data_IF_719148920185
#
_entry.id   IF_719148920185
#
_cell.length_a   1.000
_cell.length_b   1.000
_cell.length_c   1.000
_cell.angle_alpha   90.00
_cell.angle_beta   90.00
_cell.angle_gamma   90.00
#
_symmetry.space_group_name_H-M   'P 1'
#
loop_
_entity.id
_entity.type
_entity.pdbx_description
1 polymer ?
#
# COMPACT_ATOMS: atom_id res chain seq x y z
N UNK A 1 -1.48 4.09 -22.12
CA UNK A 1 -0.93 3.59 -20.81
C UNK A 1 -0.41 4.29 -19.84
N UNK A 2 -1.06 3.93 -18.78
CA UNK A 2 -0.70 5.19 -17.49
C UNK A 2 0.65 5.43 -17.59
N UNK A 3 1.08 6.70 -17.40
CA UNK A 3 2.19 6.73 -16.83
C UNK A 3 3.17 5.96 -16.05
N UNK A 4 2.11 5.60 -14.98
CA UNK A 4 2.70 4.82 -13.94
C UNK A 4 3.19 3.42 -14.39
N UNK A 5 2.94 2.91 -15.68
CA UNK A 5 3.49 1.58 -15.76
C UNK A 5 4.72 2.23 -16.24
N UNK A 6 4.62 2.93 -17.33
CA UNK A 6 6.12 3.53 -17.95
C UNK A 6 7.19 3.40 -16.67
N UNK A 7 6.95 4.42 -15.74
CA UNK A 7 8.29 4.55 -14.68
C UNK A 7 8.32 3.43 -13.87
N UNK A 8 7.53 2.61 -13.84
CA UNK A 8 7.51 1.06 -13.23
C UNK A 8 8.75 0.62 -14.04
N UNK A 9 8.52 0.47 -15.15
CA UNK A 9 8.87 0.06 -16.29
C UNK A 9 10.92 0.14 -16.31
N UNK A 10 10.93 1.56 -16.16
CA UNK A 10 12.15 2.38 -16.23
C UNK A 10 12.94 2.17 -15.03
N UNK A 11 12.05 1.78 -13.87
CA UNK A 11 12.86 1.40 -12.43
C UNK A 11 13.40 0.37 -12.79
N UNK A 12 12.83 -0.48 -13.29
CA UNK A 12 13.24 -1.89 -13.11
C UNK A 12 13.64 -2.31 -14.27
N UNK A 13 14.12 -1.38 -15.37
CA UNK A 13 15.39 -1.68 -16.40
C UNK A 13 16.48 -1.13 -15.69
N UNK A 14 16.96 0.28 -15.30
CA UNK A 14 17.51 0.92 -14.17
C UNK A 14 18.17 -0.41 -13.22
N UNK A 15 17.27 -0.83 -12.31
CA UNK A 15 17.61 -1.47 -11.28
C UNK A 15 18.65 -2.70 -12.11
N UNK A 16 17.82 -3.35 -12.96
CA UNK A 16 18.75 -4.42 -14.10
C UNK A 16 20.17 -4.20 -14.38
N UNK A 17 20.22 -2.76 -15.06
CA UNK A 17 21.90 -2.27 -15.83
C UNK A 17 22.48 -1.84 -14.71
N UNK A 18 21.98 -1.50 -12.99
CA UNK A 18 23.17 -1.22 -11.98
C UNK A 18 23.76 -2.99 -11.76
N UNK A 19 22.43 -3.96 -11.47
CA UNK A 19 23.08 -5.06 -11.47
C UNK A 19 23.90 -5.70 -12.42
N UNK A 20 23.79 -5.56 -13.45
CA UNK A 20 24.86 -5.91 -14.57
C UNK A 20 26.35 -5.19 -14.77
N UNK A 21 26.16 -3.81 -14.12
CA UNK A 21 27.83 -3.55 -14.01
C UNK A 21 28.35 -3.81 -12.57
N UNK A 22 27.33 -3.66 -11.25
CA UNK A 22 27.98 -4.56 -10.46
C UNK A 22 29.01 -5.98 -10.79
N UNK A 23 27.76 -6.91 -10.83
CA UNK A 23 28.21 -8.40 -11.25
C UNK A 23 29.42 -7.74 -13.01
N UNK A 24 29.50 -7.05 -13.57
CA UNK A 24 31.25 -6.99 -14.51
C UNK A 24 32.16 -6.77 -13.70
N UNK A 25 31.75 -5.52 -12.27
CA UNK A 25 32.66 -5.19 -11.79
C UNK A 25 32.98 -6.39 -10.62
N UNK A 26 32.83 -7.12 -10.65
CA UNK A 26 33.63 -8.48 -9.65
C UNK A 26 34.64 -8.52 -10.01
N UNK A 27 35.29 -9.19 -11.04
CA UNK A 27 36.42 -9.60 -12.08
C UNK A 27 37.73 -8.66 -11.17
N UNK A 28 37.38 -7.21 -11.18
CA UNK A 28 38.27 -6.15 -10.57
C UNK A 28 39.12 -5.98 -9.31
N UNK A 29 37.81 -6.48 -8.93
CA UNK A 29 37.06 -5.86 -7.55
C UNK A 29 38.16 -7.08 -6.46
N UNK A 30 38.05 -8.49 -7.37
CA UNK A 30 38.43 -9.62 -6.85
C UNK A 30 40.03 -9.45 -7.27
N UNK A 31 40.35 -9.01 -8.53
CA UNK A 31 41.66 -8.48 -8.80
C UNK A 31 42.69 -7.85 -8.18
N UNK A 32 42.19 -6.76 -6.96
CA UNK A 32 43.01 -5.63 -6.41
C UNK A 32 42.66 -5.99 -5.17
N UNK A 33 41.95 -6.92 -4.68
CA UNK A 33 42.10 -7.87 -3.34
C UNK A 33 43.35 -8.64 -3.10
N UNK A 34 43.64 -9.57 -5.03
CA UNK A 34 44.53 -10.60 -5.33
C UNK A 34 45.92 -10.17 -5.09
N UNK A 35 45.95 -8.65 -5.64
CA UNK A 35 47.37 -8.28 -5.45
C UNK A 35 47.73 -7.41 -4.32
N UNK A 36 46.78 -6.76 -3.40
CA UNK A 36 46.82 -6.61 -2.03
C UNK A 36 47.67 -7.46 -0.99
N UNK A 37 48.02 -8.89 -1.22
CA UNK A 37 48.60 -9.55 -0.35
C UNK A 37 47.87 -10.10 0.79
N UNK A 38 46.56 -10.19 1.07
CA UNK A 38 45.51 -10.46 1.76
C UNK A 38 44.95 -12.02 1.21
N UNK A 39 44.70 -13.26 2.09
CA UNK A 39 43.86 -14.50 2.10
C UNK A 39 42.46 -13.86 1.55
N UNK A 40 41.92 -14.49 0.55
CA UNK A 40 40.08 -13.82 0.47
C UNK A 40 39.76 -14.60 0.81
N UNK A 41 39.72 -15.89 1.37
CA UNK A 41 39.13 -16.66 2.84
C UNK A 41 38.94 -15.80 3.76
N UNK A 42 39.75 -14.69 4.35
CA UNK A 42 39.47 -13.83 5.59
C UNK A 42 38.61 -12.83 5.20
N UNK A 43 38.80 -12.21 4.20
CA UNK A 43 38.15 -10.84 3.55
C UNK A 43 36.61 -11.46 3.13
N UNK A 44 36.29 -12.60 2.82
CA UNK A 44 34.68 -13.43 2.49
C UNK A 44 34.33 -13.61 4.03
N UNK A 45 35.14 -13.98 4.86
CA UNK A 45 34.33 -14.25 6.38
C UNK A 45 33.73 -13.34 6.98
N UNK A 46 34.85 -11.73 6.60
CA UNK A 46 34.81 -10.74 7.37
C UNK A 46 33.14 -9.94 6.95
N UNK A 47 33.26 -9.95 5.05
CA UNK A 47 31.69 -9.07 4.87
C UNK A 47 31.05 -10.72 4.66
N UNK A 48 30.85 -11.42 5.29
CA UNK A 48 29.86 -12.53 5.82
C UNK A 48 29.35 -11.53 7.40
N UNK A 49 30.09 -11.91 7.86
CA UNK A 49 29.91 -11.25 9.59
C UNK A 49 29.16 -10.10 9.25
N UNK A 50 29.90 -8.91 8.64
CA UNK A 50 29.27 -7.51 8.67
C UNK A 50 28.11 -7.36 7.76
N UNK A 51 27.88 -8.92 6.69
CA UNK A 51 25.96 -9.06 6.26
C UNK A 51 25.55 -9.15 7.26
N UNK A 52 25.77 -10.14 8.00
CA UNK A 52 25.40 -10.86 9.10
C UNK A 52 24.49 -9.79 10.57
N UNK A 53 25.74 -8.41 10.72
CA UNK A 53 25.63 -7.91 11.51
C UNK A 53 24.20 -6.79 11.23
N UNK A 54 24.80 -6.49 9.71
CA UNK A 54 24.03 -5.58 8.67
C UNK A 54 22.53 -5.81 8.89
N UNK A 55 22.46 -6.69 8.80
CA UNK A 55 20.92 -7.78 9.00
C UNK A 55 20.28 -7.71 10.34
N UNK A 56 21.23 -8.12 11.35
CA UNK A 56 20.78 -8.07 12.65
C UNK A 56 20.06 -6.54 13.47
N UNK A 57 21.22 -5.56 12.78
CA UNK A 57 20.93 -3.90 13.03
C UNK A 57 19.43 -3.64 12.61
N UNK A 58 19.30 -3.74 11.34
CA UNK A 58 18.44 -3.71 10.46
C UNK A 58 17.03 -4.33 10.84
N UNK A 59 16.61 -5.34 11.48
CA UNK A 59 15.53 -6.02 12.21
C UNK A 59 15.62 -5.37 13.32
N UNK A 60 16.80 -5.32 14.05
CA UNK A 60 16.51 -3.91 15.50
C UNK A 60 15.97 -2.81 15.50
N UNK A 61 16.24 -1.98 14.40
CA UNK A 61 15.24 -0.59 13.70
C UNK A 61 14.05 -1.11 13.36
N UNK A 62 13.85 -2.27 12.67
CA UNK A 62 12.47 -2.34 12.09
C UNK A 62 11.52 -2.37 13.32
N UNK A 63 12.18 -3.24 14.51
CA UNK A 63 11.36 -3.95 15.43
C UNK A 63 10.80 -2.40 16.36
N UNK A 64 12.16 -1.62 16.64
CA UNK A 64 12.23 -0.76 17.35
C UNK A 64 11.57 0.65 16.86
N UNK A 65 10.89 0.62 15.67
CA UNK A 65 10.25 1.36 14.88
C UNK A 65 9.05 1.29 15.26
N UNK A 66 8.50 0.00 15.05
CA UNK A 66 7.06 -0.35 15.36
C UNK A 66 7.02 -0.42 17.55
N UNK A 67 8.03 -0.72 17.80
CA UNK A 67 8.01 -0.42 19.58
C UNK A 67 8.10 0.90 19.80
N UNK A 68 8.44 2.13 18.92
CA UNK A 68 8.13 3.56 19.32
C UNK A 68 6.85 4.37 18.65
N UNK A 69 6.22 3.78 17.81
CA UNK A 69 4.77 3.87 17.46
C UNK A 69 3.98 3.10 18.90
N UNK A 70 4.08 2.42 19.32
CA UNK A 70 3.56 1.48 20.15
C UNK A 70 3.43 2.50 21.13
N UNK A 71 4.82 2.95 21.87
CA UNK A 71 4.61 3.82 22.93
C UNK A 71 4.13 5.31 22.24
N UNK A 72 4.19 5.57 21.34
CA UNK A 72 3.83 6.94 21.24
C UNK A 72 2.16 7.15 21.08
N UNK A 73 1.36 5.34 20.88
CA UNK A 73 -0.01 5.26 21.14
C UNK A 73 -0.55 5.24 22.12
N UNK A 74 0.30 5.04 23.46
CA UNK A 74 -0.05 5.52 24.82
C UNK A 74 -0.55 7.01 24.71
N UNK A 75 0.53 7.86 24.36
CA UNK A 75 0.07 9.72 24.62
C UNK A 75 -1.08 10.19 23.39
N UNK A 76 -1.32 9.39 22.01
CA UNK A 76 -2.02 9.85 20.72
C UNK A 76 -2.97 9.12 20.47
N UNK A 77 -4.47 9.46 20.77
CA UNK A 77 -5.56 8.42 20.39
C UNK A 77 -6.37 8.25 19.45
N UNK A 78 -4.93 8.50 17.94
CA UNK A 78 -5.42 8.42 16.90
C UNK A 78 -4.93 7.01 15.72
N UNK A 79 -4.14 6.39 16.80
CA UNK A 79 -3.45 5.14 15.84
C UNK A 79 -4.85 4.24 15.51
N UNK A 80 -4.60 3.88 14.14
CA UNK A 80 -5.41 2.78 13.31
C UNK A 80 -5.38 1.36 14.70
N UNK A 81 -6.23 0.53 14.84
CA UNK A 81 -6.40 -0.62 15.46
C UNK A 81 -5.62 -1.64 15.83
N UNK A 82 -5.67 -1.33 13.78
CA UNK A 82 -4.69 -2.69 12.86
C UNK A 82 -3.17 -2.77 13.27
N UNK A 83 -3.26 -3.39 14.71
CA UNK A 83 -1.68 -3.96 15.31
C UNK A 83 -1.58 -5.67 14.28
N UNK A 84 -0.91 -5.50 13.36
CA UNK A 84 -0.80 -6.48 12.26
C UNK A 84 0.35 -7.85 13.00
N UNK A 85 0.65 -7.85 14.54
CA UNK A 85 1.68 -8.91 14.81
C UNK A 85 2.69 -8.51 14.60
N UNK A 86 4.23 -9.03 14.91
CA UNK A 86 5.25 -9.40 15.07
C UNK A 86 6.27 -9.80 13.72
N UNK A 87 5.14 -9.91 12.78
CA UNK A 87 5.32 -10.84 11.83
C UNK A 87 5.38 -9.19 10.65
N UNK A 88 4.99 -8.61 10.54
CA UNK A 88 4.78 -7.36 10.00
C UNK A 88 6.59 -6.67 9.96
N UNK A 89 7.20 -6.13 10.95
CA UNK A 89 7.85 -5.45 10.97
C UNK A 89 9.08 -6.31 10.93
N UNK A 90 9.44 -7.72 10.80
CA UNK A 90 10.26 -9.21 10.42
C UNK A 90 10.39 -8.47 8.89
N UNK A 91 8.96 -8.73 8.22
CA UNK A 91 9.00 -8.71 6.54
C UNK A 91 9.39 -7.35 6.22
N UNK A 92 9.09 -6.41 6.65
CA UNK A 92 9.71 -5.03 6.40
C UNK A 92 11.28 -4.60 6.84
N UNK A 93 11.67 -5.49 8.16
CA UNK A 93 13.45 -5.28 8.53
C UNK A 93 14.12 -6.27 6.96
N UNK A 94 12.76 -7.30 6.22
CA UNK A 94 13.70 -8.27 5.34
C UNK A 94 13.75 -7.91 4.22
N UNK A 95 12.45 -6.80 3.97
CA UNK A 95 12.24 -6.49 2.47
C UNK A 95 13.05 -4.94 1.92
N UNK A 96 13.83 -4.94 2.70
CA UNK A 96 15.00 -3.26 2.52
C UNK A 96 15.53 -3.36 0.84
N UNK A 97 15.61 -2.26 0.68
CA UNK A 97 16.28 -1.88 -0.64
C UNK A 97 17.59 -2.26 -0.87
N UNK A 98 17.86 -2.87 -1.91
CA UNK A 98 19.23 -3.59 -2.34
C UNK A 98 20.33 -2.39 -3.25
N UNK A 99 21.52 -2.48 -2.67
CA UNK A 99 22.74 -2.46 -3.08
C UNK A 99 23.36 -1.01 -3.55
N UNK A 100 22.12 -0.43 -4.80
CA UNK A 100 23.29 0.53 -5.72
C UNK A 100 23.73 1.46 -4.63
N UNK A 101 23.23 2.42 -3.70
CA UNK A 101 23.79 2.84 -2.87
C UNK A 101 24.79 2.77 -2.39
N UNK A 102 24.90 1.95 -1.72
CA UNK A 102 26.21 1.66 -0.72
C UNK A 102 27.42 0.72 -2.16
N UNK A 103 26.98 0.79 -2.98
CA UNK A 103 28.46 0.47 -3.87
C UNK A 103 28.85 2.03 -4.29
N UNK A 104 27.33 2.58 -4.73
CA UNK A 104 27.79 3.86 -5.40
C UNK A 104 28.99 5.04 -4.18
N UNK A 105 28.53 4.34 -2.91
CA UNK A 105 29.61 5.09 -1.44
C UNK A 105 30.64 4.28 -1.38
N UNK A 106 30.59 3.48 -1.94
CA UNK A 106 32.37 2.41 -1.51
C UNK A 106 33.17 2.99 -3.13
N UNK A 107 32.58 3.16 -4.48
CA UNK A 107 33.37 3.62 -5.38
C UNK A 107 34.05 5.30 -5.12
N UNK A 108 32.94 5.89 -4.43
CA UNK A 108 33.17 7.30 -4.07
C UNK A 108 34.64 7.21 -3.18
N UNK A 109 34.96 6.23 -3.05
CA UNK A 109 36.08 6.21 -2.12
C UNK A 109 37.38 6.82 -2.84
N UNK A 110 37.87 8.08 -2.41
CA UNK A 110 39.28 8.75 -3.37
C UNK A 110 40.27 7.33 -3.15
N UNK A 111 41.28 7.66 -4.69
CA UNK A 111 42.32 6.87 -4.66
C UNK A 111 43.59 7.03 -3.73
N UNK A 112 43.24 8.08 -3.31
CA UNK A 112 44.19 9.13 -2.38
C UNK A 112 43.90 9.99 -1.83
N UNK A 113 44.29 9.62 -0.08
CA UNK A 113 44.12 11.13 0.89
C UNK A 113 44.73 12.42 0.49
N UNK A 114 44.15 13.57 1.34
CA UNK A 114 44.60 14.74 0.90
C UNK A 114 46.07 14.76 0.88
N UNK A 115 46.87 13.86 1.92
CA UNK A 115 47.91 13.70 2.10
C UNK A 115 48.79 13.03 0.96
N UNK A 116 48.30 13.03 0.13
CA UNK A 116 48.67 11.72 -1.43
C UNK A 116 49.32 10.97 -1.24
N UNK A 117 49.12 9.88 -0.21
CA UNK A 117 49.36 8.63 0.25
C UNK A 117 48.06 7.78 -0.34
N UNK A 118 48.07 6.56 -0.89
CA UNK A 118 47.24 5.93 -1.28
C UNK A 118 46.58 5.31 0.15
N UNK A 119 44.81 5.26 -0.43
CA UNK A 119 43.62 4.97 0.77
C UNK A 119 44.28 3.76 1.51
N UNK A 120 44.49 3.63 2.55
CA UNK A 120 44.17 2.37 3.29
C UNK A 120 43.49 1.34 3.32
N UNK A 121 43.77 0.13 2.49
CA UNK A 121 42.82 -0.67 2.64
C UNK A 121 41.58 -0.43 1.53
N UNK A 122 41.25 0.60 1.00
CA UNK A 122 40.31 0.91 0.29
C UNK A 122 39.99 -0.78 -0.50
N UNK A 123 40.64 -1.62 -1.68
CA UNK A 123 39.91 -2.70 -2.37
C UNK A 123 39.77 -4.12 -1.32
N UNK A 124 40.15 -3.99 0.21
CA UNK A 124 38.81 -4.41 1.24
C UNK A 124 37.56 -4.06 1.35
N UNK A 125 37.40 -2.80 1.65
CA UNK A 125 36.18 -2.21 1.73
C UNK A 125 35.21 -2.35 0.68
N UNK A 126 35.57 -1.95 -0.64
CA UNK A 126 34.91 -2.32 -1.95
C UNK A 126 34.91 -4.00 -2.10
N UNK A 127 35.84 -4.55 -1.87
CA UNK A 127 35.36 -5.76 -1.95
C UNK A 127 34.37 -6.49 -0.67
N UNK A 128 34.26 -5.72 0.76
CA UNK A 128 33.60 -6.41 1.59
C UNK A 128 32.12 -5.85 1.35
N UNK A 129 32.18 -4.62 0.52
CA UNK A 129 31.03 -3.98 0.06
C UNK A 129 29.94 -4.70 -0.88
N UNK A 130 31.02 -5.29 -1.40
CA UNK A 130 30.07 -5.89 -2.69
C UNK A 130 29.92 -7.28 -2.18
N UNK A 131 30.67 -8.02 -1.11
CA UNK A 131 29.87 -9.09 -0.52
C UNK A 131 28.49 -9.46 0.21
N UNK A 132 28.80 -8.21 0.81
CA UNK A 132 27.47 -7.55 1.35
C UNK A 132 25.80 -7.41 0.31
N UNK A 133 26.46 -6.77 -0.68
CA UNK A 133 25.90 -6.67 -1.66
C UNK A 133 25.08 -8.19 -1.95
N UNK A 134 25.94 -9.31 -2.31
CA UNK A 134 26.15 -9.61 -3.20
C UNK A 134 24.85 -11.25 -2.07
N UNK A 135 25.20 -10.99 -1.11
CA UNK A 135 24.77 -11.77 0.02
C UNK A 135 23.35 -11.03 0.50
N UNK A 136 23.38 -9.73 0.10
CA UNK A 136 21.69 -9.28 0.54
C UNK A 136 21.12 -9.32 -0.49
N UNK A 137 21.62 -9.69 -1.36
CA UNK A 137 20.77 -9.72 -3.14
C UNK A 137 19.96 -11.00 -3.00
N UNK A 138 21.57 -12.17 -3.37
CA UNK A 138 20.74 -13.66 -3.34
C UNK A 138 20.29 -14.20 -1.84
N UNK A 139 20.22 -14.08 -0.57
CA UNK A 139 19.79 -14.50 0.50
C UNK A 139 18.36 -13.79 0.32
N UNK A 140 18.65 -12.41 0.91
CA UNK A 140 17.23 -11.55 1.34
C UNK A 140 15.99 -11.69 -0.02
N UNK A 141 17.07 -11.43 -1.20
CA UNK A 141 15.93 -11.86 -2.53
C UNK A 141 15.30 -12.83 -2.75
N UNK A 142 15.71 -14.19 -2.29
CA UNK A 142 15.42 -15.32 -2.89
C UNK A 142 14.57 -15.84 -1.71
N UNK A 143 14.56 -15.23 -0.42
CA UNK A 143 14.17 -15.57 0.94
C UNK A 143 13.07 -14.84 0.97
N UNK A 144 12.78 -13.81 0.09
CA UNK A 144 11.55 -12.73 0.53
C UNK A 144 10.24 -13.00 0.24
N UNK A 145 10.06 -13.78 -0.73
CA UNK A 145 8.64 -14.73 -1.52
C UNK A 145 8.03 -15.39 -0.81
N UNK A 146 9.28 -16.54 -0.08
CA UNK A 146 9.12 -17.69 0.68
C UNK A 146 8.31 -17.16 1.71
N UNK A 147 9.59 -16.33 2.49
CA UNK A 147 8.67 -15.86 4.06
C UNK A 147 7.42 -15.04 3.93
N UNK A 148 7.19 -14.16 3.09
CA UNK A 148 5.78 -13.92 2.81
C UNK A 148 4.97 -14.55 2.85
N UNK A 149 4.88 -15.86 1.81
CA UNK A 149 4.08 -16.91 1.92
C UNK A 149 4.23 -17.41 3.34
N UNK A 150 5.37 -18.26 3.88
CA UNK A 150 4.83 -18.64 5.09
C UNK A 150 4.66 -17.87 5.76
N UNK A 151 4.74 -16.58 5.96
CA UNK A 151 4.11 -15.71 7.15
C UNK A 151 2.56 -15.06 7.21
N UNK A 152 1.85 -15.93 6.66
CA UNK A 152 0.77 -15.75 6.53
C UNK A 152 0.22 -14.27 6.39
N UNK A 153 1.01 -13.16 6.08
CA UNK A 153 0.78 -11.82 6.60
C UNK A 153 -0.84 -11.67 6.46
N UNK A 154 -1.68 -11.18 6.90
CA UNK A 154 -2.54 -10.24 7.00
C UNK A 154 -2.91 -9.81 5.71
N UNK A 155 -3.72 -9.79 4.52
CA UNK A 155 -3.49 -9.09 3.37
C UNK A 155 -3.79 -7.54 4.02
N UNK A 156 -3.01 -6.91 3.64
CA UNK A 156 -3.39 -5.70 3.57
C UNK A 156 -4.62 -5.45 2.35
N UNK A 157 -5.65 -4.46 2.65
CA UNK A 157 -6.80 -4.66 1.55
C UNK A 157 -7.55 -6.22 1.67
N UNK A 158 -7.53 -6.67 2.81
CA UNK A 158 -8.87 -7.56 3.04
C UNK A 158 -10.11 -6.83 2.69
N UNK A 159 -10.59 -6.09 1.36
CA UNK A 159 -11.18 -5.04 1.31
C UNK A 159 -12.22 -6.21 0.18
N UNK A 160 -13.47 -6.55 0.18
CA UNK A 160 -13.99 -7.17 -0.73
C UNK A 160 -14.38 -6.43 -1.99
N UNK A 161 -13.79 -6.78 -3.15
CA UNK A 161 -13.34 -6.74 -4.53
C UNK A 161 -14.94 -5.51 -4.98
N UNK A 162 -14.12 -4.62 -5.57
CA UNK A 162 -14.91 -3.09 -5.80
C UNK A 162 -16.35 -3.23 -6.11
N UNK A 163 -16.35 -4.59 -7.33
CA UNK A 163 -17.78 -4.70 -7.80
C UNK A 163 -18.59 -5.57 -6.88
N UNK A 164 -18.33 -6.44 -5.76
CA UNK A 164 -18.92 -6.67 -4.59
C UNK A 164 -19.49 -5.68 -3.55
N UNK A 165 -18.52 -5.04 -3.44
CA UNK A 165 -18.99 -3.31 -2.42
C UNK A 165 -19.66 -2.67 -2.84
N UNK A 166 -19.74 -2.12 -4.12
CA UNK A 166 -20.68 -1.81 -4.87
C UNK A 166 -21.88 -2.16 -4.86
N UNK A 167 -21.91 -3.69 -5.16
CA UNK A 167 -23.02 -4.33 -5.09
C UNK A 167 -23.87 -4.34 -3.37
N UNK A 168 -23.17 -4.62 -2.35
CA UNK A 168 -23.59 -4.45 -1.06
C UNK A 168 -24.45 -3.03 -0.92
N UNK A 169 -22.82 -2.10 -1.03
CA UNK A 169 -23.65 -0.69 -0.95
C UNK A 169 -24.84 -0.74 -1.59
N UNK A 170 -25.17 -0.63 -3.17
CA UNK A 170 -26.56 -0.13 -3.42
C UNK A 170 -27.61 -1.24 -2.91
N UNK A 171 -27.31 -2.42 -3.01
CA UNK A 171 -28.58 -3.23 -2.73
C UNK A 171 -29.07 -2.33 -0.81
N UNK A 172 -28.20 -2.11 -0.17
CA UNK A 172 -28.19 -1.45 1.14
C UNK A 172 -29.34 0.22 0.72
N UNK A 173 -28.71 0.74 -0.05
CA UNK A 173 -29.24 1.94 -0.38
C UNK A 173 -30.60 1.81 -0.84
N UNK A 174 -31.04 0.97 -1.43
CA UNK A 174 -31.97 0.34 -2.39
C UNK A 174 -32.98 0.31 -1.47
N UNK A 175 -32.34 -0.79 -0.24
CA UNK A 175 -33.38 -1.20 1.26
C UNK A 175 -33.91 0.03 1.98
N UNK A 176 -33.21 0.61 2.34
CA UNK A 176 -32.84 1.56 3.36
C UNK A 176 -33.82 2.93 2.65
N UNK A 177 -34.16 3.34 1.12
CA UNK A 177 -35.05 4.10 0.95
C UNK A 177 -36.59 3.56 0.89
N UNK A 178 -36.38 2.84 0.64
CA UNK A 178 -37.55 1.72 0.67
C UNK A 178 -38.10 1.79 2.24
N UNK A 179 -37.57 1.25 2.70
CA UNK A 179 -37.80 0.95 4.33
C UNK A 179 -38.31 2.26 4.83
N UNK A 180 -37.69 3.62 4.35
CA UNK A 180 -38.19 4.80 4.59
C UNK A 180 -39.62 5.70 4.84
N UNK A 181 -39.15 4.96 2.62
CA UNK A 181 -40.76 5.31 2.27
C UNK A 181 -42.61 4.69 2.96
N UNK A 182 -41.98 3.06 2.85
CA UNK A 182 -42.74 1.99 4.05
C UNK A 182 -43.48 2.63 5.13
N UNK A 183 -42.27 2.76 6.19
CA UNK A 183 -42.50 3.53 7.68
C UNK A 183 -43.81 4.70 7.59
N UNK A 184 -43.28 5.84 6.71
CA UNK A 184 -43.52 7.51 6.40
C UNK A 184 -45.17 7.12 6.05
N UNK A 185 -45.44 5.68 5.38
CA UNK A 185 -46.75 5.86 4.90
C UNK A 185 -47.10 6.45 3.56
N UNK A 186 -46.20 6.73 2.93
CA UNK A 186 -45.86 7.84 1.63
C UNK A 186 -46.44 7.29 0.61
N UNK A 187 -47.37 6.18 0.48
CA UNK A 187 -47.59 5.60 -0.41
C UNK A 187 -49.00 6.45 -1.36
N UNK A 188 -49.39 7.32 -0.89
CA UNK A 188 -50.28 7.91 -1.52
C UNK A 188 -49.63 9.29 -2.40
N UNK A 189 -48.49 10.13 -1.97
CA UNK A 189 -47.97 10.66 -2.47
C UNK A 189 -46.71 9.77 -3.77
N UNK A 190 -46.61 8.64 -3.61
CA UNK A 190 -46.22 7.30 -4.90
C UNK A 190 -47.47 7.41 -5.69
N UNK A 191 -48.68 6.95 -5.12
CA UNK A 191 -49.62 7.10 -6.35
C UNK A 191 -49.88 7.95 -7.20
N UNK A 192 -49.52 9.32 -6.60
CA UNK A 192 -49.83 10.72 -7.16
C UNK A 192 -48.70 11.14 -8.00
N UNK A 193 -47.93 10.82 -8.03
CA UNK A 193 -46.33 10.88 -8.72
C UNK A 193 -45.70 9.63 -9.94
N UNK A 194 -46.02 10.03 -10.44
CA UNK A 194 -45.68 9.03 -11.58
C UNK A 194 -44.07 9.01 -11.67
N UNK A 195 -43.40 9.88 -11.21
CA UNK A 195 -41.69 9.91 -10.79
C UNK A 195 -41.39 9.31 -9.26
N UNK A 196 -42.25 9.41 -8.26
CA UNK A 196 -41.46 8.39 -7.34
C UNK A 196 -42.20 6.73 -7.43
N UNK A 197 -43.04 6.35 -8.50
CA UNK A 197 -43.33 5.40 -8.86
C UNK A 197 -41.96 4.84 -9.82
N UNK A 198 -41.65 5.72 -10.69
CA UNK A 198 -40.43 5.23 -11.69
C UNK A 198 -38.98 5.16 -10.53
N UNK A 199 -39.11 5.58 -9.58
CA UNK A 199 -37.57 5.67 -8.48
C UNK A 199 -37.97 4.27 -7.64
N UNK A 200 -39.18 4.21 -7.14
CA UNK A 200 -39.80 2.87 -6.50
C UNK A 200 -39.32 1.82 -7.42
N UNK A 201 -39.65 2.20 -8.35
CA UNK A 201 -39.61 0.26 -9.55
C UNK A 201 -38.04 0.60 -9.89
N UNK A 202 -37.56 1.29 -10.00
CA UNK A 202 -36.14 1.29 -10.08
C UNK A 202 -35.28 0.53 -8.94
N UNK A 203 -35.61 0.83 -7.45
CA UNK A 203 -35.23 0.20 -6.65
C UNK A 203 -35.35 -1.00 -6.21
N UNK A 204 -36.72 -1.10 -6.38
CA UNK A 204 -37.04 -2.67 -6.63
C UNK A 204 -36.16 -3.07 -8.04
N UNK A 205 -36.24 -3.02 -8.91
CA UNK A 205 -35.68 -3.63 -9.91
C UNK A 205 -34.12 -3.49 -9.46
N UNK A 206 -33.45 -2.10 -8.91
CA UNK A 206 -31.99 -2.55 -8.59
C UNK A 206 -31.53 -3.94 -7.78
N UNK A 207 -32.54 -4.13 -6.85
CA UNK A 207 -32.15 -5.73 -5.93
C UNK A 207 -32.16 -6.26 -7.22
N UNK A 208 -32.41 -6.53 -8.37
CA UNK A 208 -31.89 -7.81 -9.73
C UNK A 208 -31.29 -7.48 -10.71
N UNK A 209 -30.82 -6.64 -10.83
CA UNK A 209 -29.87 -6.06 -11.98
C UNK A 209 -29.48 -4.42 -12.61
N UNK A 210 -28.71 -4.48 -13.70
CA UNK A 210 -27.82 -2.98 -13.96
C UNK A 210 -28.86 -2.33 -14.73
N UNK A 211 -28.70 -1.08 -14.60
CA UNK A 211 -28.90 0.10 -15.25
C UNK A 211 -29.17 1.76 -14.40
N UNK A 212 -28.48 3.23 -14.91
CA UNK A 212 -28.67 3.77 -14.21
C UNK A 212 -29.27 4.80 -15.27
N UNK A 213 -30.71 5.65 -14.95
CA UNK A 213 -31.60 6.97 -15.28
C UNK A 213 -31.67 7.98 -14.36
N UNK A 214 -31.30 9.36 -13.92
CA UNK A 214 -31.99 10.13 -13.00
C UNK A 214 -33.29 10.47 -13.90
N UNK A 215 -34.33 10.99 -13.11
CA UNK A 215 -35.84 11.08 -13.68
C UNK A 215 -35.95 12.40 -11.95
N UNK A 216 -36.24 13.28 -12.84
CA UNK A 216 -36.69 14.59 -11.99
C UNK A 216 -37.92 14.83 -11.55
N UNK A 217 -38.31 15.50 -10.52
CA UNK A 217 -39.53 16.61 -10.53
C UNK A 217 -40.60 15.62 -9.60
N UNK A 218 -40.46 15.34 -8.20
CA UNK A 218 -41.40 14.66 -6.89
C UNK A 218 -40.66 15.18 -5.69
N UNK A 219 -41.10 16.21 -4.57
CA UNK A 219 -40.90 16.81 -3.80
C UNK A 219 -39.79 17.04 -3.22
N UNK A 220 -39.21 18.16 -3.31
CA UNK A 220 -37.63 18.06 -3.39
C UNK A 220 -37.14 17.64 -1.54
N UNK A 221 -38.24 17.94 -1.10
CA UNK A 221 -38.07 17.70 0.60
C UNK A 221 -37.94 16.50 0.76
N UNK A 222 -39.00 15.49 0.16
CA UNK A 222 -39.05 14.23 0.15
C UNK A 222 -38.03 13.31 -0.25
N UNK A 223 -37.32 13.60 -1.65
CA UNK A 223 -35.84 13.40 -1.95
C UNK A 223 -35.05 13.53 -1.37
N UNK A 224 -34.72 14.59 -0.39
CA UNK A 224 -33.73 15.00 0.33
C UNK A 224 -33.63 14.04 1.20
N UNK A 225 -35.06 14.31 2.02
CA UNK A 225 -35.29 13.08 3.28
C UNK A 225 -34.83 11.49 3.35
N UNK A 226 -34.87 11.11 1.89
CA UNK A 226 -34.10 10.06 1.46
C UNK A 226 -32.70 9.86 1.17
N UNK A 227 -32.35 11.08 0.41
CA UNK A 227 -30.70 11.05 0.55
C UNK A 227 -29.94 11.05 2.06
N UNK A 228 -30.84 11.76 2.88
CA UNK A 228 -30.28 12.19 4.54
C UNK A 228 -30.22 10.19 4.99
N UNK A 229 -31.03 9.79 4.74
CA UNK A 229 -31.08 8.36 4.71
C UNK A 229 -30.26 7.52 4.63
N UNK A 230 -29.84 7.51 3.62
CA UNK A 230 -29.26 7.13 2.76
C UNK A 230 -27.62 7.21 3.08
N UNK A 231 -27.34 8.68 3.14
CA UNK A 231 -25.53 8.95 4.14
C UNK A 231 -25.62 8.65 5.02
N UNK A 232 -26.81 8.32 6.27
CA UNK A 232 -26.78 7.99 7.52
C UNK A 232 -26.06 6.55 7.56
N UNK A 233 -27.05 5.35 6.58
CA UNK A 233 -26.81 4.31 5.95
C UNK A 233 -25.33 3.86 5.60
N UNK A 234 -24.56 4.81 5.09
CA UNK A 234 -23.21 4.72 4.31
C UNK A 234 -21.94 4.95 5.75
N UNK A 235 -22.97 5.95 6.56
CA UNK A 235 -21.58 6.41 7.72
C UNK A 235 -21.67 5.14 8.44
N UNK A 236 -22.61 4.42 8.98
CA UNK A 236 -22.92 3.27 9.67
C UNK A 236 -21.84 1.91 9.03
N UNK A 237 -22.56 1.90 8.01
CA UNK A 237 -21.83 0.65 7.08
C UNK A 237 -20.55 0.87 7.03
N UNK A 238 -19.79 1.90 7.30
CA UNK A 238 -18.09 2.29 6.79
C UNK A 238 -17.50 2.01 8.69
N UNK A 239 -18.41 2.46 9.31
CA UNK A 239 -18.20 2.34 10.85
C UNK A 239 -18.47 0.82 11.40
N UNK A 240 -19.25 0.25 10.60
CA UNK A 240 -19.42 -1.45 11.36
C UNK A 240 -18.80 -2.43 10.60
N UNK A 241 -18.19 -2.18 9.26
CA UNK A 241 -17.81 -3.34 8.27
C UNK A 241 -16.19 -2.68 7.92
N UNK A 242 -14.86 -2.92 8.76
CA UNK A 242 -13.88 -2.52 8.54
C UNK A 242 -13.30 -3.10 7.31
N UNK A 243 -13.78 -4.44 6.21
CA UNK A 243 -14.04 -5.04 5.30
C UNK A 243 -14.35 -3.92 4.25
N UNK A 244 -14.69 -2.82 4.06
CA UNK A 244 -15.51 -2.12 3.54
C UNK A 244 -14.42 -1.04 2.78
N UNK A 245 -14.09 -1.04 1.81
CA UNK A 245 -13.16 -0.01 1.57
C UNK A 245 -14.01 1.77 1.41
N UNK A 246 -13.20 2.38 2.60
CA UNK A 246 -13.32 3.63 2.82
C UNK A 246 -13.55 4.19 1.48
N UNK A 247 -12.53 4.32 0.61
CA UNK A 247 -12.67 5.30 -0.97
C UNK A 247 -13.98 5.25 -1.89
N UNK A 248 -14.24 3.52 -1.42
CA UNK A 248 -16.03 3.54 -2.64
C UNK A 248 -17.08 3.91 -1.15
N UNK A 249 -17.05 3.80 -0.39
CA UNK A 249 -18.06 4.67 0.56
C UNK A 249 -18.20 6.35 0.28
N UNK A 250 -17.06 6.68 -0.20
CA UNK A 250 -16.67 8.52 -0.12
C UNK A 250 -17.13 8.89 -1.10
N UNK A 251 -16.86 8.07 -2.28
CA UNK A 251 -17.44 7.93 -3.65
C UNK A 251 -19.05 8.32 -3.61
N UNK A 252 -19.79 7.44 -3.08
CA UNK A 252 -20.94 7.33 -2.67
C UNK A 252 -21.32 8.50 -1.67
N UNK A 253 -20.95 8.89 -0.92
CA UNK A 253 -21.39 9.89 -0.22
C UNK A 253 -21.32 11.45 -0.53
N UNK A 254 -20.34 11.18 -2.24
CA UNK A 254 -19.87 12.33 -2.65
C UNK A 254 -21.00 12.66 -3.89
N UNK A 255 -21.58 11.42 -4.05
CA UNK A 255 -22.56 11.37 -5.14
C UNK A 255 -23.71 12.30 -4.51
N UNK A 256 -24.31 11.53 -3.44
CA UNK A 256 -25.36 12.22 -2.76
C UNK A 256 -25.52 13.42 -2.27
N UNK A 257 -23.99 14.24 -1.93
CA UNK A 257 -23.76 14.90 -2.01
C UNK A 257 -24.16 16.19 -2.92
N UNK A 258 -23.25 15.93 -4.09
CA UNK A 258 -23.64 16.60 -5.28
C UNK A 258 -25.15 16.50 -5.95
N UNK A 259 -26.02 15.48 -5.71
CA UNK A 259 -27.08 15.42 -5.68
C UNK A 259 -28.37 16.50 -4.89
N UNK A 260 -28.15 16.48 -3.80
CA UNK A 260 -28.18 17.69 -2.63
C UNK A 260 -28.05 18.55 -2.89
N UNK A 261 -27.07 19.20 -3.39
CA UNK A 261 -26.75 20.44 -4.02
C UNK A 261 -27.50 21.08 -5.02
N UNK A 262 -27.26 20.17 -5.81
CA UNK A 262 -28.41 20.12 -7.37
C UNK A 262 -29.58 20.86 -7.09
N UNK A 263 -30.30 20.15 -6.40
CA UNK A 263 -31.76 20.08 -5.70
C UNK A 263 -31.91 21.88 -5.18
N UNK A 264 -30.88 22.00 -4.47
CA UNK A 264 -30.86 23.59 -3.88
C UNK A 264 -30.99 24.47 -5.18
N UNK A 265 -30.31 24.32 -6.15
CA UNK A 265 -30.35 25.36 -7.09
C UNK A 265 -31.23 25.46 -8.32
N UNK A 266 -32.34 24.16 -8.24
CA UNK A 266 -33.46 23.98 -9.53
C UNK A 266 -35.14 24.83 -8.48
#
# INVERSE_FOLDING_TARGET
>A
MSGWNFWHNFVFLLNGLVFLLIGLDLPEVVAGMREGGMSLSTATWYGLLISAVLILVRLACSYGAVMTTLFMRRFIKVADPNYYGLHVPFVLGWSGMRGVVSLAAALSIPMMTEAGVPFPERSMIIYITFVVILVTLLLQGLTLPILIERMKLPAFNDYLPEQETESIIRKGLADVSLRYLRENEVCELISDSQHLQSMVSHWMTQLEEEGQTPLYDASNELYSNILDQQRLYLYHLNKEHANINEDIVNRFIQRIDLEQERLKYE
#
